data_IF_750675450754
#
_entry.id   IF_750675450754
#
_cell.length_a   1.000
_cell.length_b   1.000
_cell.length_c   1.000
_cell.angle_alpha   90.00
_cell.angle_beta   90.00
_cell.angle_gamma   90.00
#
_symmetry.space_group_name_H-M   'P 1'
#
loop_
_entity.id
_entity.type
_entity.pdbx_description
1 polymer ?
#
# COMPACT_ATOMS: atom_id res chain seq x y z
N UNK A 1 -8.98 22.47 -16.47
CA UNK A 1 -8.06 21.98 -15.37
C UNK A 1 -6.80 21.37 -15.83
N UNK A 2 -5.74 21.20 -15.59
CA UNK A 2 -4.64 21.07 -16.14
C UNK A 2 -4.82 19.57 -17.12
N UNK A 3 -4.53 19.49 -17.91
CA UNK A 3 -4.83 18.28 -18.83
C UNK A 3 -4.59 17.13 -18.73
N UNK A 4 -3.54 17.07 -17.60
CA UNK A 4 -2.97 15.54 -17.30
C UNK A 4 -2.76 15.95 -15.57
N UNK A 5 -3.06 14.91 -14.72
CA UNK A 5 -2.16 14.93 -13.49
C UNK A 5 -1.07 14.26 -13.12
N UNK A 6 -1.29 13.02 -13.66
CA UNK A 6 0.19 12.07 -13.72
C UNK A 6 -0.21 10.94 -14.97
N UNK A 7 1.45 10.73 -15.61
CA UNK A 7 1.61 9.67 -16.66
C UNK A 7 2.18 8.38 -15.90
N UNK A 8 2.40 7.18 -16.79
CA UNK A 8 2.69 6.28 -16.41
C UNK A 8 3.25 6.26 -18.26
N UNK A 9 4.63 5.74 -17.65
CA UNK A 9 5.83 5.43 -19.04
C UNK A 9 6.36 3.95 -19.19
N UNK A 10 6.74 3.56 -19.71
CA UNK A 10 7.64 2.60 -19.67
C UNK A 10 8.79 3.05 -20.05
N UNK A 11 9.43 2.70 -19.23
CA UNK A 11 11.15 3.07 -19.14
C UNK A 11 12.22 1.64 -19.50
N UNK A 12 12.44 1.76 -20.68
CA UNK A 12 13.69 0.76 -21.30
C UNK A 12 15.10 1.02 -20.10
N UNK A 13 15.32 -0.35 -19.69
CA UNK A 13 16.86 -0.40 -19.04
C UNK A 13 17.51 -0.94 -19.67
N UNK A 14 18.69 -1.25 -19.51
CA UNK A 14 19.96 -2.34 -19.67
C UNK A 14 20.78 -2.40 -18.69
N UNK A 15 21.35 -3.76 -18.40
CA UNK A 15 22.32 -4.44 -17.49
C UNK A 15 23.39 -4.78 -18.24
N UNK A 16 24.48 -3.81 -17.99
CA UNK A 16 25.98 -3.85 -19.28
C UNK A 16 26.91 -4.55 -17.81
N UNK A 17 27.50 -5.88 -18.60
CA UNK A 17 28.64 -6.22 -17.58
C UNK A 17 29.68 -5.49 -18.05
N UNK A 18 29.98 -5.14 -16.76
CA UNK A 18 31.48 -4.42 -16.36
C UNK A 18 32.77 -5.17 -16.89
N UNK A 19 32.47 -6.46 -17.34
CA UNK A 19 34.24 -7.31 -17.51
C UNK A 19 33.98 -7.17 -19.32
N UNK A 20 33.07 -7.68 -19.77
CA UNK A 20 33.01 -7.50 -21.20
C UNK A 20 32.56 -6.19 -21.95
N UNK A 21 32.24 -4.84 -21.38
CA UNK A 21 31.81 -4.09 -21.59
C UNK A 21 30.83 -3.66 -22.77
N UNK A 22 30.09 -4.42 -22.88
CA UNK A 22 28.62 -4.88 -23.40
C UNK A 22 27.45 -5.30 -23.13
N UNK A 23 26.64 -4.44 -23.51
CA UNK A 23 25.41 -5.23 -22.74
C UNK A 23 25.21 -6.24 -23.25
N UNK A 24 24.59 -7.33 -22.32
CA UNK A 24 24.58 -9.05 -22.82
C UNK A 24 23.55 -9.33 -23.16
N UNK A 25 23.46 -10.06 -24.54
CA UNK A 25 21.89 -10.08 -25.06
C UNK A 25 20.83 -10.54 -24.24
N UNK A 26 19.47 -10.60 -24.44
CA UNK A 26 18.34 -10.29 -23.30
C UNK A 26 18.52 -9.65 -22.08
N UNK A 27 19.23 -8.91 -21.69
CA UNK A 27 19.54 -8.06 -20.42
C UNK A 27 18.42 -6.72 -20.21
N UNK A 28 17.64 -6.58 -21.57
CA UNK A 28 16.94 -5.35 -21.56
C UNK A 28 15.43 -5.58 -20.57
N UNK A 29 15.16 -4.81 -19.82
CA UNK A 29 14.06 -4.78 -18.94
C UNK A 29 13.10 -3.32 -19.34
N UNK A 30 11.83 -3.24 -18.96
CA UNK A 30 11.15 -1.92 -19.17
C UNK A 30 10.29 -1.67 -17.84
N UNK A 31 10.42 -1.10 -16.85
CA UNK A 31 10.31 -0.45 -15.87
C UNK A 31 9.05 0.51 -16.19
N UNK A 32 7.62 0.45 -15.76
CA UNK A 32 6.60 1.58 -15.61
C UNK A 32 7.15 2.79 -14.32
N UNK A 33 7.12 3.82 -15.03
CA UNK A 33 7.67 4.87 -14.17
C UNK A 33 6.05 6.09 -14.33
N UNK A 34 6.10 6.46 -12.42
CA UNK A 34 4.46 7.63 -12.99
C UNK A 34 5.35 8.61 -12.67
N UNK A 35 5.00 9.90 -13.64
CA UNK A 35 5.43 11.52 -13.28
C UNK A 35 4.13 11.82 -12.77
N UNK A 36 3.82 13.16 -11.78
CA UNK A 36 3.16 13.79 -11.57
C UNK A 36 3.32 15.66 -12.17
N UNK A 37 2.21 15.53 -12.77
CA UNK A 37 2.68 17.11 -13.36
C UNK A 37 2.82 18.17 -11.84
N UNK A 38 3.36 19.42 -12.29
CA UNK A 38 3.82 20.27 -11.20
C UNK A 38 2.29 21.04 -10.63
N UNK A 39 2.60 20.39 -9.07
CA UNK A 39 1.68 20.81 -7.87
C UNK A 39 0.32 19.75 -7.87
N UNK A 40 0.72 18.13 -8.58
CA UNK A 40 -0.12 16.88 -8.52
C UNK A 40 0.99 16.22 -7.46
N UNK A 41 -0.03 15.32 -6.76
CA UNK A 41 0.94 14.75 -5.70
C UNK A 41 -0.04 12.93 -5.41
N UNK A 42 0.19 12.78 -4.49
CA UNK A 42 -0.64 11.45 -3.83
C UNK A 42 -1.01 11.96 -2.01
N UNK A 43 -2.59 11.58 -2.39
CA UNK A 43 -2.61 11.92 -0.77
C UNK A 43 -3.07 10.59 -0.09
N UNK A 44 -3.58 10.63 1.45
CA UNK A 44 -4.42 9.02 1.92
C UNK A 44 -5.19 9.73 2.98
N UNK A 45 -5.75 9.22 3.27
CA UNK A 45 -6.68 9.69 4.67
C UNK A 45 -5.87 8.40 5.93
N UNK A 46 -5.96 8.93 7.35
CA UNK A 46 -5.11 8.57 8.41
C UNK A 46 -5.64 8.41 9.61
N UNK A 47 -6.53 7.80 9.65
CA UNK A 47 -7.20 7.58 11.25
C UNK A 47 -6.09 6.50 12.67
N UNK A 48 -5.52 7.49 13.14
CA UNK A 48 -5.17 7.30 14.09
C UNK A 48 -5.34 7.87 15.66
N UNK A 49 -5.14 7.85 17.09
CA UNK A 49 -4.85 8.34 17.86
C UNK A 49 -3.76 9.51 17.80
N UNK A 50 -3.94 10.80 18.45
CA UNK A 50 -2.83 12.09 18.49
C UNK A 50 -1.52 11.29 18.65
N UNK A 51 -1.51 10.52 19.98
CA UNK A 51 -0.08 10.08 20.63
C UNK A 51 0.66 9.26 19.81
N UNK A 52 -0.31 8.17 18.86
CA UNK A 52 0.15 7.20 18.22
C UNK A 52 0.69 7.60 16.89
N UNK A 53 0.13 8.41 16.55
CA UNK A 53 0.50 9.66 15.21
C UNK A 53 1.64 10.29 15.23
N UNK A 54 2.27 10.64 16.39
CA UNK A 54 3.12 11.66 17.07
C UNK A 54 4.45 10.72 17.30
N UNK A 55 4.18 9.59 17.77
CA UNK A 55 4.95 8.45 18.29
C UNK A 55 5.58 7.73 17.05
N UNK A 56 4.56 7.25 16.36
CA UNK A 56 4.89 5.98 15.53
C UNK A 56 4.92 6.30 13.78
N UNK A 57 3.74 6.96 13.68
CA UNK A 57 3.67 6.94 12.31
C UNK A 57 4.43 8.52 11.35
N UNK A 58 4.03 10.05 12.19
CA UNK A 58 4.65 10.92 11.69
C UNK A 58 6.36 10.57 11.57
N UNK A 59 7.44 9.96 12.55
CA UNK A 59 8.45 9.94 12.42
C UNK A 59 8.83 8.94 11.08
N UNK A 60 7.95 7.73 11.17
CA UNK A 60 8.25 6.70 10.29
C UNK A 60 7.90 7.77 8.65
N UNK A 61 6.77 8.27 8.58
CA UNK A 61 6.42 8.71 7.12
C UNK A 61 7.91 9.93 6.88
N UNK A 62 8.53 10.99 7.89
CA UNK A 62 9.23 11.59 7.91
C UNK A 62 10.56 10.38 7.06
N UNK A 63 10.84 9.77 7.76
CA UNK A 63 11.97 8.92 7.60
C UNK A 63 11.80 8.09 6.24
N UNK A 64 10.84 8.04 5.78
CA UNK A 64 10.14 7.49 4.06
C UNK A 64 10.17 8.60 3.42
N UNK A 65 10.20 9.78 3.97
CA UNK A 65 10.14 11.17 2.79
C UNK A 65 12.04 11.07 2.65
N UNK A 66 12.76 11.10 2.93
CA UNK A 66 14.18 10.89 3.58
C UNK A 66 14.72 10.08 2.78
N UNK A 67 14.12 8.58 2.54
CA UNK A 67 14.45 7.31 1.94
C UNK A 67 14.39 7.17 1.14
N UNK A 68 12.69 7.34 0.42
CA UNK A 68 11.52 7.00 -0.43
C UNK A 68 10.83 6.05 -0.15
N UNK A 69 10.26 6.00 -0.91
CA UNK A 69 9.18 4.95 -0.82
C UNK A 69 9.13 4.10 -2.40
N UNK A 70 8.89 2.58 -2.05
CA UNK A 70 9.37 1.64 -3.14
C UNK A 70 10.18 1.37 -3.58
N UNK A 71 10.52 0.49 -4.82
CA UNK A 71 11.31 -0.63 -5.08
C UNK A 71 12.63 0.38 -5.78
N UNK A 72 12.49 1.33 -6.46
CA UNK A 72 13.41 2.01 -6.90
C UNK A 72 13.83 3.44 -6.20
N UNK A 73 13.96 3.24 -5.04
CA UNK A 73 14.78 4.26 -4.42
C UNK A 73 15.95 4.78 -4.52
N UNK A 74 16.95 3.60 -4.55
CA UNK A 74 18.27 3.72 -4.66
C UNK A 74 18.58 3.91 -6.17
N UNK A 75 17.73 3.85 -6.98
CA UNK A 75 17.85 4.96 -8.42
C UNK A 75 17.15 6.17 -7.90
N UNK A 76 17.38 6.96 -7.36
CA UNK A 76 16.55 8.52 -7.18
C UNK A 76 14.85 8.40 -6.45
N UNK A 77 14.36 7.42 -7.08
CA UNK A 77 13.14 7.31 -7.34
C UNK A 77 12.39 7.32 -5.63
N UNK A 78 11.00 7.99 -5.92
CA UNK A 78 10.11 7.59 -5.26
C UNK A 78 10.36 8.70 -3.64
N UNK A 79 11.23 9.93 -3.93
CA UNK A 79 11.55 10.88 -2.90
C UNK A 79 9.92 11.79 -3.02
N UNK A 80 9.61 11.84 -1.93
CA UNK A 80 8.68 12.99 -1.62
C UNK A 80 8.73 13.55 -0.59
N UNK A 81 8.19 14.91 -0.66
CA UNK A 81 7.67 15.94 0.62
C UNK A 81 6.03 15.34 1.31
N UNK A 82 6.10 15.43 2.66
CA UNK A 82 4.79 15.48 3.53
C UNK A 82 4.73 16.46 3.77
N UNK A 83 3.13 17.07 3.78
CA UNK A 83 2.66 17.41 4.50
C UNK A 83 1.20 17.02 5.19
N UNK A 84 1.01 17.29 6.31
CA UNK A 84 -0.55 16.73 7.28
C UNK A 84 -0.90 17.84 7.33
N UNK A 85 -2.41 17.36 6.80
CA UNK A 85 -3.75 18.59 6.85
C UNK A 85 -5.02 17.82 7.73
N UNK A 86 -5.76 18.89 7.78
CA UNK A 86 -7.07 17.81 8.95
C UNK A 86 -7.68 17.27 7.38
N UNK A 87 -8.01 16.08 7.86
CA UNK A 87 -9.06 15.39 7.00
C UNK A 87 -10.40 15.82 6.24
N UNK A 88 -10.47 15.76 4.56
CA UNK A 88 -11.46 16.43 4.33
C UNK A 88 -12.72 15.79 4.91
N UNK A 89 -13.97 16.74 4.81
CA UNK A 89 -15.47 16.40 4.97
C UNK A 89 -16.01 15.14 4.25
N UNK A 90 -15.49 13.67 4.79
CA UNK A 90 -16.24 12.85 3.93
C UNK A 90 -17.76 13.00 3.74
N UNK A 91 -19.08 12.35 2.65
CA UNK A 91 -20.30 11.95 2.43
C UNK A 91 -20.72 12.03 3.58
N UNK A 92 -21.67 12.65 4.20
CA UNK A 92 -22.55 12.17 5.19
C UNK A 92 -24.09 11.70 4.73
N UNK A 93 -24.31 10.80 4.80
CA UNK A 93 -26.18 10.24 4.98
C UNK A 93 -26.35 9.72 5.87
N UNK A 94 -27.81 10.46 6.49
CA UNK A 94 -28.30 10.02 7.48
C UNK A 94 -28.83 8.80 7.98
N UNK A 95 -29.40 7.91 6.83
CA UNK A 95 -29.99 6.21 6.93
C UNK A 95 -28.72 5.87 5.76
N UNK A 96 -27.97 5.41 6.11
CA UNK A 96 -26.49 4.39 5.15
C UNK A 96 -27.24 3.48 4.85
N UNK A 97 -27.56 2.74 3.19
CA UNK A 97 -27.62 1.53 3.07
C UNK A 97 -26.62 0.72 2.66
N UNK A 98 -25.58 1.49 1.96
CA UNK A 98 -24.29 0.71 1.85
C UNK A 98 -22.87 1.59 2.66
N UNK A 99 -22.13 0.58 2.48
CA UNK A 99 -20.42 1.13 3.02
C UNK A 99 -19.68 0.96 1.49
N UNK A 100 -18.82 1.86 1.40
CA UNK A 100 -17.90 1.42 0.52
C UNK A 100 -15.98 1.52 0.80
N UNK A 101 -15.47 1.29 0.83
CA UNK A 101 -14.16 0.63 0.73
C UNK A 101 -13.70 1.52 0.35
N UNK A 102 -12.21 2.47 1.25
CA UNK A 102 -11.43 3.73 0.78
C UNK A 102 -9.78 2.83 0.73
N UNK A 103 -9.63 1.85 0.90
CA UNK A 103 -8.37 1.00 1.08
C UNK A 103 -8.39 -0.33 0.36
N UNK A 104 -7.53 -1.41 0.88
CA UNK A 104 -8.00 -2.79 0.54
C UNK A 104 -8.73 -3.15 1.39
N UNK A 105 -9.18 -4.03 1.58
CA UNK A 105 -10.64 -4.56 2.80
C UNK A 105 -10.27 -5.93 3.07
N UNK A 106 -9.54 -6.59 4.01
CA UNK A 106 -9.85 -8.10 4.82
C UNK A 106 -11.00 -7.82 5.81
N UNK A 107 -12.45 -8.60 5.73
CA UNK A 107 -13.45 -8.04 6.61
C UNK A 107 -12.79 -9.20 7.95
N UNK A 108 -13.30 -9.34 8.98
CA UNK A 108 -13.79 -9.81 9.79
C UNK A 108 -14.26 -11.33 9.69
N UNK A 109 -15.04 -11.87 10.16
CA UNK A 109 -16.32 -13.05 10.53
C UNK A 109 -17.39 -12.08 10.69
N UNK A 110 -18.42 -11.92 10.13
CA UNK A 110 -19.60 -11.68 10.00
C UNK A 110 -19.85 -10.07 10.17
N UNK A 111 -18.42 -9.48 9.86
CA UNK A 111 -18.03 -7.92 9.73
C UNK A 111 -19.31 -7.16 8.36
N UNK A 112 -19.51 -8.09 7.43
CA UNK A 112 -21.15 -7.63 6.83
C UNK A 112 -21.71 -9.24 6.18
N UNK A 113 -22.86 -8.64 6.04
CA UNK A 113 -24.05 -9.85 5.22
C UNK A 113 -23.57 -10.01 3.69
N UNK A 114 -22.74 -11.30 3.36
CA UNK A 114 -22.63 -11.51 2.18
C UNK A 114 -23.84 -11.94 1.64
N UNK A 115 -24.99 -12.24 1.63
CA UNK A 115 -26.17 -11.81 1.02
C UNK A 115 -27.13 -10.80 1.09
N UNK A 116 -26.41 -10.10 1.85
CA UNK A 116 -27.11 -8.92 1.51
C UNK A 116 -26.49 -7.87 0.51
N UNK A 117 -27.97 -6.78 0.46
CA UNK A 117 -27.51 -5.96 -0.89
C UNK A 117 -27.55 -4.51 -0.44
N UNK A 118 -26.77 -3.45 -1.23
CA UNK A 118 -26.40 -3.90 -2.41
C UNK A 118 -24.73 -4.05 -1.98
N UNK A 119 -24.02 -4.98 -2.72
CA UNK A 119 -22.86 -5.86 -2.81
C UNK A 119 -22.33 -5.97 -4.41
N UNK A 120 -20.96 -4.82 -4.20
CA UNK A 120 -20.69 -4.67 -5.33
C UNK A 120 -19.00 -4.50 -5.64
N UNK A 121 -18.22 -5.40 -6.08
CA UNK A 121 -16.67 -5.83 -5.42
C UNK A 121 -15.90 -6.42 -6.58
N UNK A 122 -14.54 -5.98 -6.31
CA UNK A 122 -13.28 -6.77 -7.04
C UNK A 122 -12.21 -7.14 -6.16
N UNK A 123 -12.06 -8.16 -6.17
CA UNK A 123 -11.01 -9.36 -5.69
C UNK A 123 -9.54 -9.24 -6.27
N UNK A 124 -8.60 -8.96 -5.46
CA UNK A 124 -7.37 -9.24 -5.62
C UNK A 124 -6.38 -10.05 -5.11
N UNK A 125 -5.40 -10.81 -5.79
CA UNK A 125 -4.27 -11.24 -4.86
C UNK A 125 -3.17 -10.50 -4.81
N UNK A 126 -2.90 -10.29 -3.35
CA UNK A 126 -1.93 -9.94 -3.33
C UNK A 126 -0.73 -10.58 -3.09
N UNK A 127 0.21 -10.34 -3.92
CA UNK A 127 1.52 -11.30 -3.65
C UNK A 127 3.04 -10.18 -2.58
N UNK A 128 2.41 -9.92 -1.58
CA UNK A 128 3.49 -8.89 -1.14
C UNK A 128 4.87 -9.40 -1.32
N UNK A 129 5.78 -8.76 -1.55
CA UNK A 129 7.30 -8.55 -1.63
C UNK A 129 8.23 -7.88 -0.19
N UNK A 130 8.94 -8.38 0.65
CA UNK A 130 9.80 -7.97 1.39
C UNK A 130 10.55 -6.81 0.98
N UNK A 131 10.71 -6.01 1.72
CA UNK A 131 11.60 -4.78 1.38
C UNK A 131 12.65 -5.94 1.86
N UNK A 132 14.15 -5.47 1.80
CA UNK A 132 15.80 -6.24 2.21
C UNK A 132 16.01 -5.04 3.03
N UNK A 133 15.56 -3.70 2.87
CA UNK A 133 16.34 -2.78 3.71
C UNK A 133 17.03 -2.95 5.38
N UNK A 134 15.75 -3.72 6.04
CA UNK A 134 16.02 -4.10 7.43
C UNK A 134 16.23 -5.87 7.53
N UNK A 135 17.20 -6.38 6.86
CA UNK A 135 17.25 -7.51 7.32
C UNK A 135 18.20 -7.41 8.41
N UNK A 136 17.61 -7.98 9.34
CA UNK A 136 19.02 -8.54 10.37
C UNK A 136 19.84 -9.57 9.76
N UNK A 137 20.63 -8.52 10.22
CA UNK A 137 22.40 -9.67 9.97
C UNK A 137 21.90 -11.05 11.10
N UNK A 138 22.22 -12.31 10.04
CA UNK A 138 22.58 -13.16 11.50
C UNK A 138 24.08 -13.10 11.60
N UNK A 139 24.16 -14.05 12.82
CA UNK A 139 25.39 -13.86 13.18
C UNK A 139 26.09 -14.79 12.07
N UNK A 140 27.33 -14.16 11.74
CA UNK A 140 28.58 -14.72 10.83
C UNK A 140 28.12 -14.37 9.06
N UNK A 141 27.60 -13.05 8.75
CA UNK A 141 28.01 -12.16 7.79
C UNK A 141 27.06 -12.90 6.71
N UNK A 142 25.87 -13.64 7.29
CA UNK A 142 24.41 -14.11 5.97
C UNK A 142 23.51 -13.23 6.18
N UNK A 143 23.36 -12.82 4.90
CA UNK A 143 21.67 -12.14 4.62
C UNK A 143 20.77 -12.75 5.15
N UNK A 144 20.08 -12.24 5.28
CA UNK A 144 18.53 -12.71 6.18
C UNK A 144 17.91 -13.51 5.85
N UNK A 145 17.19 -14.76 6.93
CA UNK A 145 16.76 -15.88 6.33
C UNK A 145 15.82 -15.60 5.24
N UNK A 146 15.20 -16.32 4.06
CA UNK A 146 14.48 -15.79 3.26
C UNK A 146 12.93 -15.52 4.09
N UNK A 147 12.27 -14.96 3.61
CA UNK A 147 10.93 -14.77 4.38
C UNK A 147 10.07 -14.99 3.45
N UNK A 148 8.93 -16.17 3.21
CA UNK A 148 8.05 -16.75 2.00
C UNK A 148 6.97 -16.03 3.11
N UNK A 149 6.13 -15.20 2.48
CA UNK A 149 5.26 -14.00 2.75
C UNK A 149 3.66 -15.39 1.78
N UNK A 150 2.51 -15.34 2.06
CA UNK A 150 1.35 -16.04 1.93
C UNK A 150 0.63 -15.02 0.71
N UNK A 151 0.45 -15.77 -0.16
CA UNK A 151 -0.59 -14.94 -1.04
C UNK A 151 -2.50 -14.32 -0.35
N UNK A 152 -2.64 -13.35 0.00
CA UNK A 152 -3.73 -13.26 0.38
C UNK A 152 -4.88 -12.55 -0.61
N UNK A 153 -5.75 -12.90 -0.51
CA UNK A 153 -6.94 -12.47 -1.46
C UNK A 153 -7.38 -11.23 -0.46
N UNK A 154 -7.70 -9.77 -1.16
CA UNK A 154 -8.56 -8.63 -0.32
C UNK A 154 -9.52 -8.12 -1.37
N UNK A 155 -10.05 -7.74 -1.01
CA UNK A 155 -11.37 -6.75 -1.45
C UNK A 155 -10.65 -5.32 -2.06
N UNK A 156 -10.94 -4.75 -3.30
CA UNK A 156 -10.15 -3.73 -3.82
C UNK A 156 -11.07 -2.51 -3.11
N UNK A 157 -9.96 -1.12 -3.00
CA UNK A 157 -10.50 0.59 -2.76
C UNK A 157 -11.66 0.47 -3.85
N UNK A 158 -13.00 0.80 -3.47
CA UNK A 158 -14.08 1.61 -4.16
C UNK A 158 -15.25 0.09 -3.62
N UNK A 159 -15.02 -1.00 -3.62
CA UNK A 159 -16.20 -1.95 -3.06
C UNK A 159 -16.93 -1.66 -2.28
N UNK A 160 -18.21 -2.24 -2.74
CA UNK A 160 -19.68 -1.45 -1.81
C UNK A 160 -19.90 -3.25 -1.33
N UNK A 161 -20.62 -2.94 0.19
CA UNK A 161 -21.23 -3.54 0.93
C UNK A 161 -22.22 -3.46 1.60
N UNK A 162 -23.23 -4.17 1.85
CA UNK A 162 -24.52 -3.69 2.59
C UNK A 162 -24.33 -3.01 4.02
N UNK A 163 -24.76 -2.13 4.56
CA UNK A 163 -24.68 -1.38 5.40
C UNK A 163 -24.96 -2.15 6.76
N UNK A 164 -24.18 -2.74 7.74
CA UNK A 164 -24.43 -3.15 8.95
C UNK A 164 -24.45 -2.41 10.69
N UNK A 165 -23.46 -1.93 10.39
CA UNK A 165 -23.34 -0.74 11.68
C UNK A 165 -22.22 0.04 11.38
N UNK A 166 -21.64 1.22 12.07
CA UNK A 166 -21.18 2.11 11.95
C UNK A 166 -19.88 1.54 12.46
N UNK A 167 -18.75 1.37 12.24
CA UNK A 167 -17.25 1.60 13.15
C UNK A 167 -16.46 2.51 12.51
N UNK A 168 -15.51 2.55 13.68
CA UNK A 168 -14.38 3.10 13.10
C UNK A 168 -13.62 3.03 12.28
N UNK A 169 -13.05 1.88 12.10
CA UNK A 169 -12.54 1.00 11.30
C UNK A 169 -12.63 -0.34 10.97
N UNK A 170 -12.73 -0.71 9.91
CA UNK A 170 -13.13 -1.76 9.26
C UNK A 170 -11.97 -2.91 8.85
N UNK A 171 -12.56 -4.26 8.73
CA UNK A 171 -11.42 -5.23 8.63
C UNK A 171 -10.25 -5.82 9.79
N UNK A 172 -9.14 -6.03 8.76
CA UNK A 172 -7.64 -6.25 9.79
C UNK A 172 -6.27 -6.49 9.09
N UNK A 173 -5.69 -6.57 10.02
CA UNK A 173 -4.19 -6.95 9.89
C UNK A 173 -3.89 -8.52 9.35
N UNK A 174 -3.48 -8.82 8.44
CA UNK A 174 -3.29 -10.47 8.18
C UNK A 174 -1.81 -10.66 8.68
N UNK A 175 -1.39 -11.21 9.25
CA UNK A 175 -0.26 -12.22 9.17
C UNK A 175 0.12 -12.88 8.22
N UNK A 176 1.31 -12.74 7.18
CA UNK A 176 1.48 -13.49 6.31
C UNK A 176 2.90 -14.45 6.12
N UNK A 177 3.30 -14.64 6.87
CA UNK A 177 4.17 -15.32 7.79
C UNK A 177 3.87 -16.65 8.73
N UNK A 178 4.12 -17.94 8.74
CA UNK A 178 4.20 -18.98 9.31
C UNK A 178 4.41 -18.50 10.52
N UNK A 179 3.97 -19.48 11.76
CA UNK A 179 4.51 -19.31 13.69
C UNK A 179 6.09 -19.47 13.19
N UNK A 180 6.65 -18.78 14.28
CA UNK A 180 8.34 -19.04 14.25
C UNK A 180 9.01 -17.93 13.77
N UNK A 181 8.24 -17.57 12.90
CA UNK A 181 9.49 -16.65 11.71
C UNK A 181 8.84 -15.31 12.19
N UNK A 182 9.77 -14.42 11.50
CA UNK A 182 9.92 -12.94 11.59
C UNK A 182 7.96 -12.49 10.94
N UNK A 183 7.43 -11.64 12.08
CA UNK A 183 5.82 -11.36 11.66
C UNK A 183 5.87 -10.48 11.04
N UNK A 184 5.51 -10.37 9.67
CA UNK A 184 4.67 -9.84 8.74
C UNK A 184 3.77 -9.57 8.21
N UNK A 185 3.11 -8.42 8.28
CA UNK A 185 1.28 -8.04 8.37
C UNK A 185 1.18 -7.68 7.14
N UNK A 186 0.28 -7.87 6.31
CA UNK A 186 -0.45 -7.45 5.61
C UNK A 186 -1.75 -6.29 6.05
N UNK A 187 -1.93 -5.07 5.50
CA UNK A 187 -2.81 -3.96 6.12
C UNK A 187 -4.43 -4.50 5.24
N UNK A 188 -5.28 -5.04 5.92
CA UNK A 188 -6.87 -4.80 4.85
C UNK A 188 -7.68 -4.03 5.68
N UNK A 189 -6.86 -3.28 6.92
CA UNK A 189 -8.09 -2.18 7.67
C UNK A 189 -8.34 -1.12 6.65
N UNK A 190 -9.72 -0.83 6.94
CA UNK A 190 -10.28 0.33 6.08
C UNK A 190 -11.27 1.41 6.22
N UNK A 191 -11.40 2.54 6.31
CA UNK A 191 -12.03 3.45 6.21
C UNK A 191 -13.16 2.98 5.39
N UNK A 192 -14.03 3.19 6.17
CA UNK A 192 -15.87 3.08 5.07
C UNK A 192 -16.43 4.71 4.50
N UNK A 193 -16.64 4.81 3.67
CA UNK A 193 -17.82 6.04 2.73
C UNK A 193 -19.34 5.27 3.21
N UNK A 194 -19.96 5.90 3.97
CA UNK A 194 -21.43 5.56 4.05
C UNK A 194 -22.40 6.56 3.12
N UNK A 195 -22.73 5.33 2.46
CA UNK A 195 -23.56 5.91 1.15
C UNK A 195 -25.33 5.13 1.22
#
# INVERSE_FOLDING_TARGET
MPGKLFESEAMQHNQIDRMAGATVDGMLFYREETFFAPGAGLWALLRADEQDFARYIHPALRYLADTGLGADRTSGKGQFEITVESAPTLPRVKSPRAMMTLSHYLPVIGEFDPQGEPLAYALKTLRPKREQKYSRPLLDGQKSAPIYKQAVRVFEPGSVFPFKNKKELYGRLARLTPAGQEAVFQSGATLMVYL
#
